data_IF_377883187430
#
_entry.id   IF_377883187430
#
_cell.length_a   1.000
_cell.length_b   1.000
_cell.length_c   1.000
_cell.angle_alpha   90.00
_cell.angle_beta   90.00
_cell.angle_gamma   90.00
#
_symmetry.space_group_name_H-M   'P 1'
#
loop_
_entity.id
_entity.type
_entity.pdbx_description
1 polymer ?
#
# COMPACT_ATOMS: atom_id res chain seq x y z
N UNK A 1 27.29 -31.32 0.64
CA UNK A 1 26.79 -30.74 -0.50
C UNK A 1 25.20 -30.19 -0.69
N UNK A 2 24.46 -30.66 -0.21
CA UNK A 2 22.47 -30.39 -0.27
C UNK A 2 22.46 -29.02 0.75
N UNK A 3 22.84 -29.28 1.54
CA UNK A 3 22.80 -28.02 3.41
C UNK A 3 23.45 -27.02 2.28
N UNK A 4 24.54 -27.11 1.99
CA UNK A 4 25.17 -25.55 1.26
C UNK A 4 24.01 -24.59 0.46
N UNK A 5 23.80 -25.92 -0.59
CA UNK A 5 22.38 -25.41 -1.84
C UNK A 5 21.31 -24.38 -1.01
N UNK A 6 20.41 -25.22 -0.01
CA UNK A 6 19.50 -25.18 0.90
C UNK A 6 19.73 -23.71 1.29
N UNK A 7 21.01 -23.30 2.29
CA UNK A 7 21.25 -22.32 3.25
C UNK A 7 21.28 -21.11 1.88
N UNK A 8 22.04 -21.04 0.84
CA UNK A 8 22.88 -20.32 -0.34
C UNK A 8 21.21 -19.84 -0.88
N UNK A 9 19.94 -20.54 -0.78
CA UNK A 9 18.47 -20.62 -1.25
C UNK A 9 17.86 -19.94 -0.62
N UNK A 10 18.06 -20.12 0.65
CA UNK A 10 17.55 -18.85 1.85
C UNK A 10 18.11 -17.60 1.73
N UNK A 11 19.41 -17.65 1.86
CA UNK A 11 19.52 -16.08 1.67
C UNK A 11 19.34 -15.01 0.53
N UNK A 12 19.22 -16.25 -0.32
CA UNK A 12 18.54 -15.41 -2.06
C UNK A 12 17.22 -14.86 -1.62
N UNK A 13 16.27 -15.33 -0.60
CA UNK A 13 14.83 -15.01 -0.54
C UNK A 13 14.73 -13.61 0.38
N UNK A 14 15.76 -13.22 0.30
CA UNK A 14 15.71 -12.04 1.77
C UNK A 14 15.54 -10.83 1.05
N UNK A 15 14.65 -10.39 0.39
CA UNK A 15 13.83 -9.29 -0.38
C UNK A 15 14.03 -7.87 0.65
N UNK A 16 14.07 -6.99 -0.17
CA UNK A 16 14.69 -5.47 0.27
C UNK A 16 13.65 -5.05 1.33
N UNK A 17 13.46 -5.63 2.46
CA UNK A 17 12.65 -5.29 3.19
C UNK A 17 13.07 -4.15 4.22
N UNK A 18 14.36 -3.84 4.34
CA UNK A 18 15.04 -2.87 4.79
C UNK A 18 15.67 -1.40 3.97
N UNK A 19 14.84 -1.64 2.85
CA UNK A 19 15.32 -0.71 1.98
C UNK A 19 13.74 -0.05 1.63
N UNK A 20 13.21 0.35 2.98
CA UNK A 20 11.61 1.05 3.40
C UNK A 20 12.22 2.48 3.57
N UNK A 21 11.18 3.52 3.46
CA UNK A 21 11.71 4.67 4.14
C UNK A 21 11.06 4.72 5.60
N UNK A 22 11.82 5.54 6.32
CA UNK A 22 11.53 5.15 7.80
C UNK A 22 9.71 6.01 8.25
N UNK A 23 9.18 6.05 9.24
CA UNK A 23 8.08 6.26 9.32
C UNK A 23 7.73 7.84 8.90
N UNK A 24 8.54 8.37 9.70
CA UNK A 24 8.74 9.91 9.87
C UNK A 24 9.23 10.95 8.21
N UNK A 25 10.13 10.11 7.11
CA UNK A 25 9.90 10.56 5.80
C UNK A 25 8.92 10.27 5.03
N UNK A 26 7.65 9.95 5.57
CA UNK A 26 6.35 9.50 4.43
C UNK A 26 5.52 10.97 5.22
N UNK A 27 6.09 11.83 5.56
CA UNK A 27 5.60 13.64 5.21
C UNK A 27 5.62 13.87 3.85
N UNK A 28 6.39 13.26 2.96
CA UNK A 28 6.21 14.11 1.75
C UNK A 28 4.94 13.49 0.86
N UNK A 29 4.62 13.10 1.30
CA UNK A 29 3.26 12.15 0.20
C UNK A 29 2.03 12.43 1.48
N UNK A 30 2.47 13.06 2.54
CA UNK A 30 1.00 13.91 3.09
C UNK A 30 0.64 15.41 2.79
N UNK A 31 1.40 15.74 1.78
CA UNK A 31 0.83 17.16 0.90
C UNK A 31 -0.36 16.96 0.32
N UNK A 32 -1.00 18.48 0.32
CA UNK A 32 -2.16 18.33 -0.83
C UNK A 32 -2.31 17.46 -2.10
N UNK A 33 -0.98 18.25 -2.59
CA UNK A 33 -0.19 17.98 -4.07
C UNK A 33 -0.12 16.45 -4.30
N UNK A 34 0.49 15.84 -3.34
CA UNK A 34 0.88 14.35 -3.03
C UNK A 34 -0.62 13.41 -3.22
N UNK A 35 -1.48 13.95 -2.89
CA UNK A 35 -2.66 13.13 -2.63
C UNK A 35 -3.34 12.20 -3.86
N UNK A 36 -3.44 11.16 -3.50
CA UNK A 36 -4.48 10.54 -5.12
C UNK A 36 -5.36 10.66 -5.44
N UNK A 37 -6.46 11.45 -4.46
CA UNK A 37 -7.38 11.73 -5.18
C UNK A 37 -7.62 13.44 -4.52
N UNK A 38 -8.02 13.59 -5.96
CA UNK A 38 -8.61 15.11 -6.37
C UNK A 38 -9.31 16.17 -5.57
N UNK A 39 -10.44 14.70 -5.45
CA UNK A 39 -11.85 15.48 -4.90
C UNK A 39 -12.51 14.17 -3.97
N UNK A 40 -12.32 14.40 -3.14
CA UNK A 40 -12.46 13.83 -1.91
C UNK A 40 -14.41 13.28 -2.08
N UNK A 41 -14.69 14.13 -2.69
CA UNK A 41 -16.55 13.85 -2.65
C UNK A 41 -16.79 13.12 -4.45
N UNK A 42 -16.13 13.11 -5.34
CA UNK A 42 -16.53 12.45 -6.28
C UNK A 42 -15.50 11.19 -6.09
N UNK A 43 -14.90 10.95 -5.76
CA UNK A 43 -14.06 9.62 -4.98
C UNK A 43 -14.73 9.05 -4.14
N UNK A 44 -15.28 9.15 -3.03
CA UNK A 44 -16.77 9.06 -2.78
C UNK A 44 -17.90 8.54 -2.76
N UNK A 45 -18.36 9.26 -4.05
CA UNK A 45 -19.67 8.88 -5.23
C UNK A 45 -19.39 7.69 -5.94
N UNK A 46 -17.69 7.73 -6.52
CA UNK A 46 -17.56 6.57 -7.50
C UNK A 46 -17.32 5.39 -6.74
N UNK A 47 -16.61 5.51 -5.46
CA UNK A 47 -16.88 4.13 -4.75
C UNK A 47 -18.24 3.43 -4.33
N UNK A 48 -19.32 4.31 -3.88
CA UNK A 48 -20.33 4.41 -3.45
C UNK A 48 -21.09 3.70 -4.90
N UNK A 49 -20.90 3.86 -5.90
CA UNK A 49 -21.43 3.29 -7.38
C UNK A 49 -20.57 1.73 -7.62
N UNK A 50 -19.68 1.94 -7.44
CA UNK A 50 -18.58 0.14 -7.67
C UNK A 50 -19.26 -0.62 -6.37
N UNK A 51 -19.11 -0.34 -5.06
CA UNK A 51 -19.65 -1.13 -4.13
C UNK A 51 -21.31 -1.51 -5.07
N UNK A 52 -22.07 -1.05 -5.27
CA UNK A 52 -23.36 -1.14 -4.93
C UNK A 52 -23.25 -2.25 -6.22
N UNK A 53 -22.39 -1.77 -7.58
CA UNK A 53 -23.04 -3.01 -8.55
C UNK A 53 -21.68 -3.86 -8.55
N UNK A 54 -20.31 -4.11 -7.89
CA UNK A 54 -19.92 -5.11 -7.88
C UNK A 54 -19.95 -5.84 -6.62
N UNK A 55 -20.48 -5.69 -5.58
CA UNK A 55 -20.82 -6.23 -3.87
C UNK A 55 -19.40 -6.47 -3.48
N UNK A 56 -18.55 -5.94 -4.32
CA UNK A 56 -16.87 -5.59 -3.74
C UNK A 56 -17.02 -5.51 -2.61
N UNK A 57 -16.14 -5.80 -1.76
CA UNK A 57 -15.80 -5.55 -0.02
C UNK A 57 -14.39 -5.27 0.44
N UNK A 58 -13.99 -4.32 0.36
CA UNK A 58 -13.01 -3.90 0.51
C UNK A 58 -12.53 -2.25 -0.34
N UNK A 59 -12.12 -1.19 0.61
CA UNK A 59 -12.00 0.22 -0.21
C UNK A 59 -11.12 0.59 -1.15
N UNK A 60 -10.66 0.92 -1.96
CA UNK A 60 -9.56 1.86 -2.52
C UNK A 60 -8.51 2.22 -1.13
N UNK A 61 -7.93 1.93 -0.81
CA UNK A 61 -6.93 2.06 0.26
C UNK A 61 -5.85 1.18 0.57
N UNK A 62 -5.00 1.42 -0.43
CA UNK A 62 -3.77 1.22 0.23
C UNK A 62 -2.22 1.99 0.45
N UNK A 63 -2.76 3.38 0.47
CA UNK A 63 -1.25 4.62 0.37
C UNK A 63 -1.94 5.58 0.67
N UNK A 64 -2.88 6.01 1.58
CA UNK A 64 -3.11 7.55 1.75
C UNK A 64 -2.67 8.16 3.11
N UNK A 65 -1.85 8.81 3.55
CA UNK A 65 -1.12 8.87 5.20
C UNK A 65 -2.01 8.79 6.13
N UNK A 66 -2.94 7.87 6.88
CA UNK A 66 -3.70 7.50 8.00
C UNK A 66 -3.69 6.65 8.49
N UNK A 67 -3.42 5.96 9.52
CA UNK A 67 -3.52 4.95 10.18
C UNK A 67 -4.09 3.41 9.61
N UNK A 68 -4.25 2.92 8.31
CA UNK A 68 -3.78 2.19 7.45
C UNK A 68 -4.83 0.93 7.94
N UNK A 69 -6.04 1.16 8.23
CA UNK A 69 -6.60 0.31 8.68
C UNK A 69 -7.95 0.24 7.73
N UNK A 70 -8.33 -1.35 7.18
CA UNK A 70 -9.55 -1.51 6.39
C UNK A 70 -10.12 -2.01 7.11
#
# INVERSE_FOLDING_TARGET
>A
MKIFIVMGALLLSAGCSSMGVEPWDRDVLAKDEMQLTTDAMEAATDDHIYFSKEASSGGRGFGGGGCGCN
#
